data_IF_731863912040
#
_entry.id   IF_731863912040
#
_cell.length_a   1.000
_cell.length_b   1.000
_cell.length_c   1.000
_cell.angle_alpha   90.00
_cell.angle_beta   90.00
_cell.angle_gamma   90.00
#
_symmetry.space_group_name_H-M   'P 1'
#
loop_
_entity.id
_entity.type
_entity.pdbx_description
1 polymer ?
#
# COMPACT_ATOMS: atom_id res chain seq x y z
N UNK A 1 -13.51 3.59 0.80
CA UNK A 1 -12.50 4.12 1.34
C UNK A 1 -11.46 4.89 1.24
N UNK A 2 -11.45 5.93 2.03
CA UNK A 2 -10.27 7.16 1.17
C UNK A 2 -9.05 6.66 0.52
N UNK A 3 -8.13 7.44 0.62
CA UNK A 3 -6.26 6.81 0.80
C UNK A 3 -6.01 6.85 2.27
N UNK A 4 -6.78 7.82 2.88
CA UNK A 4 -6.22 8.23 4.44
C UNK A 4 -6.66 7.00 5.54
N UNK A 5 -8.36 6.68 5.07
CA UNK A 5 -8.71 5.79 5.62
C UNK A 5 -7.75 4.49 5.55
N UNK A 6 -7.44 4.15 4.58
CA UNK A 6 -7.11 2.88 4.43
C UNK A 6 -5.41 2.92 4.84
N UNK A 7 -4.96 3.91 4.87
CA UNK A 7 -3.68 4.43 5.69
C UNK A 7 -3.45 4.44 7.24
N UNK A 8 -4.75 4.65 7.77
CA UNK A 8 -5.17 4.29 8.93
C UNK A 8 -5.51 2.72 9.51
N UNK A 9 -6.05 2.45 8.73
CA UNK A 9 -7.03 0.85 9.04
C UNK A 9 -5.81 -0.01 9.10
N UNK A 10 -4.43 0.10 8.15
CA UNK A 10 -3.14 0.05 8.35
C UNK A 10 -2.33 -0.40 9.19
N UNK A 11 -1.94 1.07 9.52
CA UNK A 11 -1.44 1.33 10.96
C UNK A 11 -2.07 0.86 12.14
N UNK A 12 -3.15 0.49 12.59
CA UNK A 12 -3.75 0.48 13.61
C UNK A 12 -3.52 -1.46 13.23
N UNK A 13 -3.96 -1.80 12.11
CA UNK A 13 -3.76 -3.57 12.13
C UNK A 13 -2.46 -4.19 12.31
N UNK A 14 -1.41 -3.41 11.72
CA UNK A 14 0.05 -3.59 12.38
C UNK A 14 0.31 -3.73 13.21
N UNK A 15 0.19 -2.31 14.07
CA UNK A 15 0.48 -2.05 15.28
C UNK A 15 -0.66 -3.57 16.69
N UNK A 16 -1.81 -3.80 16.21
CA UNK A 16 -2.42 -4.69 16.81
C UNK A 16 -1.52 -6.10 16.43
N UNK A 17 -0.76 -6.52 15.40
CA UNK A 17 -0.19 -7.66 15.55
C UNK A 17 0.71 -7.67 16.45
N UNK A 18 1.31 -6.40 16.67
CA UNK A 18 2.65 -6.51 17.44
C UNK A 18 3.84 -6.55 16.15
N UNK A 19 3.64 -5.84 14.86
CA UNK A 19 4.57 -6.19 14.02
C UNK A 19 5.95 -5.01 14.56
N UNK A 20 7.39 -5.14 14.18
CA UNK A 20 8.34 -3.86 14.46
C UNK A 20 8.49 -2.84 13.87
N UNK A 21 8.67 -1.67 14.42
CA UNK A 21 8.23 -0.19 14.06
C UNK A 21 9.09 -0.32 12.32
N UNK A 22 10.05 -0.43 12.39
CA UNK A 22 10.44 -0.81 10.85
C UNK A 22 9.39 -1.49 9.53
N UNK A 23 8.97 -2.33 10.44
CA UNK A 23 8.26 -3.29 9.49
C UNK A 23 6.97 -2.54 9.08
N UNK A 24 6.38 -2.02 10.54
CA UNK A 24 4.86 -0.91 9.91
C UNK A 24 5.44 0.17 9.35
N UNK A 25 6.61 0.62 9.52
CA UNK A 25 7.00 1.45 8.61
C UNK A 25 7.05 1.55 7.08
N UNK A 26 7.85 0.24 6.98
CA UNK A 26 7.24 -0.08 5.38
C UNK A 26 6.03 -0.87 4.44
N UNK A 27 5.77 -1.36 6.00
CA UNK A 27 3.87 -1.55 5.24
C UNK A 27 3.04 -0.28 4.45
N UNK A 28 3.48 0.93 5.55
CA UNK A 28 2.49 2.08 5.51
C UNK A 28 3.43 2.57 4.01
N UNK A 29 4.52 2.74 4.01
CA UNK A 29 5.16 3.53 2.71
C UNK A 29 4.65 2.44 1.80
N UNK A 30 4.96 1.27 1.25
CA UNK A 30 4.24 0.50 0.40
C UNK A 30 2.91 0.83 -0.05
N UNK A 31 1.97 0.65 0.91
CA UNK A 31 0.73 1.00 0.69
C UNK A 31 0.16 2.00 -0.09
N UNK A 32 1.02 3.24 0.60
CA UNK A 32 0.86 4.68 0.42
C UNK A 32 1.18 4.94 -1.09
N UNK A 33 2.43 4.24 -1.23
CA UNK A 33 2.92 4.46 -2.43
C UNK A 33 2.27 3.61 -4.31
N UNK A 34 1.85 2.54 -3.67
CA UNK A 34 0.43 2.05 -4.82
C UNK A 34 -0.42 2.69 -5.00
N UNK A 35 -0.97 3.40 -3.54
CA UNK A 35 -2.23 4.23 -3.64
C UNK A 35 -1.99 5.95 -4.26
N UNK A 36 -0.86 6.18 -4.33
CA UNK A 36 -0.26 7.20 -4.88
C UNK A 36 -0.03 7.01 -6.36
N UNK A 37 -0.07 5.47 -6.96
CA UNK A 37 0.24 5.05 -8.43
C UNK A 37 -1.35 4.90 -9.40
N UNK A 38 -2.09 4.38 -8.29
CA UNK A 38 -3.38 4.36 -8.53
C UNK A 38 -4.39 5.93 -8.25
N UNK A 39 -4.84 6.89 -9.19
CA UNK A 39 -5.86 7.59 -9.07
C UNK A 39 -6.90 7.21 -8.59
N UNK A 40 -7.41 6.14 -7.73
CA UNK A 40 -8.76 5.60 -7.73
C UNK A 40 -8.92 5.14 -6.18
N UNK A 41 -10.25 4.95 -5.79
CA UNK A 41 -10.68 4.49 -4.59
C UNK A 41 -9.97 3.11 -4.51
N UNK A 42 -9.24 2.45 -3.09
CA UNK A 42 -9.06 0.87 -3.32
C UNK A 42 -9.96 0.23 -3.17
N UNK A 43 -11.32 0.71 -2.94
CA UNK A 43 -12.29 -0.31 -3.42
C UNK A 43 -12.58 -0.69 -4.69
N UNK A 44 -11.72 -0.07 -5.76
CA UNK A 44 -11.77 -0.89 -7.07
C UNK A 44 -10.37 -1.08 -7.26
N UNK A 45 -9.60 -1.39 -6.97
CA UNK A 45 -8.15 -1.90 -7.52
C UNK A 45 -8.47 -3.50 -7.17
N UNK A 46 -8.24 -4.02 -8.32
CA UNK A 46 -8.35 -5.66 -8.06
C UNK A 46 -6.55 -6.43 -8.43
N UNK A 47 -6.35 -7.06 -8.94
CA UNK A 47 -5.44 -8.01 -9.21
C UNK A 47 -4.95 -7.34 -10.66
N UNK A 48 -5.39 -7.29 -11.65
CA UNK A 48 -5.10 -5.95 -12.60
C UNK A 48 -3.80 -5.09 -11.90
N UNK A 49 -4.45 -4.57 -10.82
CA UNK A 49 -3.75 -3.79 -10.76
C UNK A 49 -2.35 -3.44 -10.11
N UNK A 50 -2.82 -4.43 -9.18
CA UNK A 50 -1.47 -5.12 -8.56
C UNK A 50 -0.42 -5.40 -9.73
N UNK A 51 -0.57 -6.39 -10.46
CA UNK A 51 0.73 -6.61 -11.65
C UNK A 51 1.01 -5.68 -12.62
N UNK A 52 0.49 -4.53 -12.70
CA UNK A 52 0.81 -3.25 -13.09
C UNK A 52 1.38 -2.42 -12.40
N UNK A 53 1.28 -2.46 -11.06
CA UNK A 53 2.03 -1.64 -10.02
C UNK A 53 3.65 -2.44 -9.73
N UNK A 54 3.81 -3.76 -9.93
CA UNK A 54 4.78 -4.72 -9.47
C UNK A 54 5.75 -4.40 -11.37
N UNK A 55 4.99 -4.13 -12.49
CA UNK A 55 5.80 -3.93 -13.35
C UNK A 55 6.12 -2.92 -13.27
N UNK A 56 5.29 -2.38 -12.72
CA UNK A 56 5.98 -0.70 -12.77
C UNK A 56 7.43 -0.42 -11.58
N UNK A 57 6.99 -0.88 -10.96
CA UNK A 57 8.33 -1.09 -9.94
C UNK A 57 9.42 -2.24 -10.35
N UNK A 58 9.33 -3.13 -11.08
CA UNK A 58 10.60 -4.06 -11.53
C UNK A 58 11.49 -2.96 -12.81
N UNK A 59 10.60 -1.84 -13.63
CA UNK A 59 11.22 -1.33 -14.46
C UNK A 59 11.81 -0.06 -13.83
N UNK A 60 11.57 0.19 -12.50
CA UNK A 60 12.15 1.70 -11.61
C UNK A 60 13.86 0.64 -11.18
N UNK A 61 13.77 -0.69 -11.30
CA UNK A 61 14.99 -0.87 -10.24
C UNK A 61 16.02 -1.35 -11.26
N UNK A 62 16.11 -1.72 -12.78
CA UNK A 62 16.55 -1.66 -13.74
C UNK A 62 17.43 -0.14 -14.13
#
# INVERSE_FOLDING_TARGET
MTKEEVLEKLKFDVELRGLSKNTQDEYYTKAKIFQEYFDKPATELGEQDIRKFLHYNLLRIM
#
